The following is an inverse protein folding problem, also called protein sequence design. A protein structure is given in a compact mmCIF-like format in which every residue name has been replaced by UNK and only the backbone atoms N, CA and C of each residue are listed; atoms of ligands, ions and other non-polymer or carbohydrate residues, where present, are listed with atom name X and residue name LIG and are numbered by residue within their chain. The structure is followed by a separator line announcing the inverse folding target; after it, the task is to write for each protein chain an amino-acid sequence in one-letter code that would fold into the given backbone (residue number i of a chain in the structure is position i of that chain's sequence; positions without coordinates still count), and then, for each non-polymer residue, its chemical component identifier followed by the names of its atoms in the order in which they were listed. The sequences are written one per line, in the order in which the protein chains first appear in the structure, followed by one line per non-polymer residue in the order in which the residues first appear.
data_IF_620805697731
#
_entry.id   IF_620805697731
#
_cell.length_a   1.000
_cell.length_b   1.000
_cell.length_c   1.000
_cell.angle_alpha   90.00
_cell.angle_beta   90.00
_cell.angle_gamma   90.00
#
_symmetry.space_group_name_H-M   'P 1'
#
loop_
_entity.id
_entity.type
_entity.pdbx_description
1 polymer ?
#
# COMPACT_ATOMS: atom_id res chain seq x y z
N UNK A 1 -37.93 5.81 19.20
CA UNK A 1 -36.68 5.01 19.44
C UNK A 1 -36.58 3.80 19.32
N UNK A 2 -37.65 3.18 18.56
CA UNK A 2 -37.38 1.25 18.24
C UNK A 2 -36.29 0.93 16.93
N UNK A 3 -35.91 2.14 16.35
CA UNK A 3 -34.43 1.61 15.13
C UNK A 3 -33.44 2.30 15.33
N UNK A 4 -32.91 2.57 16.42
CA UNK A 4 -31.39 3.27 16.98
C UNK A 4 -30.92 2.02 16.95
N UNK A 5 -31.10 1.06 17.89
CA UNK A 5 -30.54 -0.53 17.98
C UNK A 5 -29.97 -0.97 16.64
N UNK A 6 -31.11 -1.07 15.77
CA UNK A 6 -30.89 -1.73 13.90
C UNK A 6 -30.28 -1.46 13.45
N UNK A 7 -30.18 0.23 13.04
CA UNK A 7 -29.22 1.11 12.69
C UNK A 7 -28.04 0.79 13.15
N UNK A 8 -27.39 0.79 14.59
CA UNK A 8 -26.59 0.76 15.41
C UNK A 8 -25.72 -0.99 15.26
N UNK A 9 -26.75 -1.75 15.34
CA UNK A 9 -25.85 -3.12 14.82
C UNK A 9 -25.57 -3.42 13.23
N UNK A 10 -26.96 -2.34 12.37
CA UNK A 10 -26.52 -2.42 10.70
C UNK A 10 -24.98 -1.95 10.68
N UNK A 11 -24.49 -0.82 10.98
CA UNK A 11 -23.27 -0.28 10.87
C UNK A 11 -22.06 -0.80 11.49
N UNK A 12 -22.26 -1.93 12.89
CA UNK A 12 -21.44 -2.37 13.15
C UNK A 12 -21.17 -4.09 12.29
N UNK A 13 -21.97 -4.47 11.95
CA UNK A 13 -22.20 -5.61 10.66
C UNK A 13 -21.02 -5.64 9.62
N UNK A 14 -21.50 -3.80 9.11
CA UNK A 14 -20.51 -3.32 7.93
C UNK A 14 -19.38 -3.07 8.00
N UNK A 15 -18.92 -2.17 9.60
CA UNK A 15 -17.39 -2.58 9.90
C UNK A 15 -16.62 -3.52 9.85
N UNK A 16 -17.78 -5.00 10.44
CA UNK A 16 -16.59 -6.30 10.40
C UNK A 16 -16.66 -6.67 8.90
N UNK A 17 -17.17 -6.52 8.56
CA UNK A 17 -17.18 -7.59 6.83
C UNK A 17 -15.75 -6.52 6.23
N UNK A 18 -15.49 -5.22 6.50
CA UNK A 18 -14.45 -4.47 6.03
C UNK A 18 -13.32 -5.03 6.41
N UNK A 19 -13.49 -5.51 7.49
CA UNK A 19 -11.99 -5.98 8.11
C UNK A 19 -11.63 -7.01 8.13
N UNK A 20 -12.49 -7.74 7.57
CA UNK A 20 -11.98 -9.89 7.20
C UNK A 20 -11.68 -9.75 5.87
N UNK A 21 -11.29 -8.81 4.60
CA UNK A 21 -10.81 -8.93 3.83
C UNK A 21 -9.20 -8.90 3.86
N UNK A 22 -8.48 -9.43 4.69
CA UNK A 22 -7.16 -9.51 5.22
C UNK A 22 -6.76 -10.44 3.84
N UNK A 23 -6.06 -10.15 3.31
CA UNK A 23 -5.61 -10.29 1.39
C UNK A 23 -4.92 -12.01 2.79
N UNK A 24 -4.81 -13.46 1.24
CA UNK A 24 -4.37 -14.34 1.51
C UNK A 24 -2.73 -13.71 1.46
N UNK A 25 -2.26 -14.85 2.44
CA UNK A 25 -0.57 -14.65 2.81
C UNK A 25 -0.28 -14.96 1.46
N UNK A 26 0.40 -13.40 0.78
CA UNK A 26 1.25 -13.96 -0.81
C UNK A 26 2.37 -14.54 0.01
N UNK A 27 2.39 -15.74 -1.24
CA UNK A 27 3.87 -16.59 -1.40
C UNK A 27 4.58 -15.99 -1.20
N UNK A 28 5.73 -16.65 -0.40
CA UNK A 28 6.88 -15.64 -0.01
C UNK A 28 8.01 -15.63 -0.87
N UNK A 29 8.22 -14.24 -1.24
CA UNK A 29 9.52 -14.16 -2.50
C UNK A 29 10.43 -14.78 -2.48
N UNK A 30 10.69 -15.62 -4.09
CA UNK A 30 11.82 -16.47 -4.15
C UNK A 30 13.16 -15.71 -4.65
N UNK A 31 13.87 -15.83 -4.70
CA UNK A 31 15.45 -15.12 -4.54
C UNK A 31 15.24 -15.11 -6.38
N UNK A 32 15.30 -13.92 -6.95
CA UNK A 32 15.51 -13.50 -8.23
C UNK A 32 13.77 -13.52 -8.51
N UNK A 33 12.70 -13.56 -8.10
CA UNK A 33 11.52 -13.35 -8.52
C UNK A 33 11.19 -11.94 -8.26
N UNK A 34 10.90 -11.07 -8.96
CA UNK A 34 9.87 -10.10 -9.14
C UNK A 34 8.82 -9.44 -8.34
N UNK A 35 9.21 -8.01 -7.16
CA UNK A 35 8.11 -8.54 -6.63
C UNK A 35 7.66 -6.50 -7.08
N UNK A 36 6.37 -6.81 -7.16
CA UNK A 36 5.72 -5.16 -7.75
C UNK A 36 4.47 -4.69 -6.35
N UNK A 37 5.11 -3.61 -6.31
CA UNK A 37 4.20 -3.09 -5.42
C UNK A 37 3.53 -1.64 -5.93
N UNK A 38 2.31 -1.42 -6.08
CA UNK A 38 1.27 -0.20 -6.36
C UNK A 38 0.72 0.40 -5.45
N UNK A 39 0.81 1.32 -5.00
CA UNK A 39 0.09 1.86 -3.62
C UNK A 39 -0.47 3.28 -4.63
N UNK A 40 -1.71 3.54 -4.40
CA UNK A 40 -2.66 4.54 -4.59
C UNK A 40 -2.77 5.30 -3.11
N UNK A 41 -2.89 6.64 -2.85
CA UNK A 41 -3.52 7.47 -1.88
C UNK A 41 -3.91 8.63 -2.39
N UNK A 42 -5.13 8.68 -2.13
CA UNK A 42 -5.91 10.19 -2.60
C UNK A 42 -7.01 10.83 -1.49
N UNK A 43 -7.25 11.94 -1.40
CA UNK A 43 -8.55 12.60 -0.62
C UNK A 43 -8.81 13.27 -1.08
N UNK A 44 -10.04 14.15 -0.76
CA UNK A 44 -10.53 15.66 -0.93
C UNK A 44 -11.62 15.81 -0.84
N UNK A 45 -12.30 17.13 -0.36
CA UNK A 45 -13.43 17.66 -0.46
C UNK A 45 -14.39 17.49 -1.11
N UNK A 46 -13.58 18.09 -2.67
CA UNK A 46 -14.81 18.04 -3.94
C UNK A 46 -13.78 17.99 -5.10
N UNK A 47 -14.41 18.22 -6.33
CA UNK A 47 -13.84 17.81 -7.21
C UNK A 47 -12.66 19.68 -8.03
N UNK A 48 -12.74 20.24 -6.87
CA UNK A 48 -11.90 21.49 -7.32
C UNK A 48 -11.02 21.60 -6.26
N UNK A 49 -10.73 20.40 -4.84
CA UNK A 49 -10.03 20.59 -4.03
C UNK A 49 -9.60 18.93 -3.30
N UNK A 50 -8.49 18.46 -4.24
CA UNK A 50 -7.84 16.99 -4.04
C UNK A 50 -7.04 17.11 -4.17
N UNK A 51 -5.95 15.74 -3.54
CA UNK A 51 -4.77 15.48 -3.17
C UNK A 51 -5.10 13.58 -3.73
N UNK A 52 -4.20 13.43 -4.55
CA UNK A 52 -3.93 11.74 -4.99
C UNK A 52 -2.32 11.65 -5.13
N UNK A 53 -2.36 10.84 -5.07
CA UNK A 53 -0.62 10.20 -5.77
C UNK A 53 -0.92 8.80 -5.93
N UNK A 54 0.44 8.33 -6.47
CA UNK A 54 0.84 7.18 -6.48
C UNK A 54 1.90 6.43 -6.09
N UNK A 55 2.32 5.33 -5.55
CA UNK A 55 3.94 5.20 -5.72
C UNK A 55 4.07 3.60 -6.29
N UNK A 56 4.81 3.41 -7.07
CA UNK A 56 5.46 2.25 -8.04
C UNK A 56 6.74 1.65 -7.44
N UNK A 57 6.59 0.57 -7.38
CA UNK A 57 7.94 -0.24 -7.04
C UNK A 57 8.22 -1.48 -7.54
N UNK A 58 9.67 -1.86 -8.11
CA UNK A 58 9.81 -3.25 -8.15
C UNK A 58 10.59 -3.46 -7.87
N UNK A 59 11.01 -4.82 -6.76
CA UNK A 59 11.93 -5.08 -6.43
C UNK A 59 12.41 -6.52 -6.77
N UNK A 60 13.80 -7.28 -6.17
CA UNK A 60 13.78 -8.65 -6.26
C UNK A 60 14.75 -9.23 -5.13
N UNK A 61 14.27 -9.96 -4.63
CA UNK A 61 15.32 -10.79 -3.47
C UNK A 61 16.13 -11.35 -4.28
N UNK A 62 17.26 -10.74 -3.65
CA UNK A 62 18.91 -11.26 -3.89
C UNK A 62 19.34 -12.30 -3.47
N UNK A 63 19.31 -12.25 -2.09
CA UNK A 63 19.78 -13.51 -1.45
C UNK A 63 18.73 -13.88 -0.37
N UNK A 64 18.81 -15.17 -0.06
CA UNK A 64 18.40 -16.02 0.99
C UNK A 64 19.53 -16.70 1.57
N UNK A 65 19.23 -16.65 3.24
CA UNK A 65 19.78 -17.70 4.17
C UNK A 65 19.91 -19.42 4.03
N UNK A 66 20.44 -20.64 3.67
CA UNK A 66 19.87 -21.51 3.53
C UNK A 66 19.28 -22.04 4.55
N UNK A 67 19.38 -21.68 5.80
CA UNK A 67 18.40 -21.65 7.03
C UNK A 67 16.78 -20.84 6.79
N UNK A 68 17.03 -20.17 5.95
CA UNK A 68 15.84 -19.44 5.69
C UNK A 68 15.14 -18.63 6.25
N UNK A 69 16.46 -18.30 7.40
CA UNK A 69 16.08 -17.19 8.74
C UNK A 69 16.79 -15.68 8.49
N UNK A 70 17.40 -15.17 7.32
CA UNK A 70 17.36 -14.11 6.77
C UNK A 70 17.17 -13.73 5.29
N UNK A 71 17.15 -12.89 4.63
CA UNK A 71 17.01 -12.51 3.41
C UNK A 71 17.34 -11.02 3.37
N UNK A 72 17.68 -10.59 1.99
CA UNK A 72 17.67 -9.70 1.39
C UNK A 72 16.89 -9.26 0.50
N UNK A 73 16.49 -8.19 -0.17
CA UNK A 73 15.79 -7.74 -1.33
C UNK A 73 15.73 -6.26 -1.41
N UNK A 74 16.35 -6.13 -3.26
CA UNK A 74 16.49 -5.08 -2.96
C UNK A 74 15.45 -4.54 -4.09
N UNK A 75 15.13 -2.77 -4.30
CA UNK A 75 14.66 -2.64 -5.31
C UNK A 75 14.44 -1.25 -5.36
N UNK A 76 13.79 -0.52 -6.82
CA UNK A 76 13.52 0.72 -6.90
C UNK A 76 11.79 1.11 -6.79
N UNK A 77 11.61 1.84 -6.70
CA UNK A 77 10.30 2.51 -6.62
C UNK A 77 10.31 4.71 -7.48
N UNK A 78 8.98 4.47 -7.35
CA UNK A 78 8.66 5.54 -8.39
C UNK A 78 6.92 6.38 -7.79
N UNK A 79 7.13 7.50 -7.39
CA UNK A 79 6.15 8.09 -6.65
C UNK A 79 5.97 9.51 -7.22
N UNK A 80 4.39 9.44 -7.74
CA UNK A 80 3.77 10.94 -8.41
C UNK A 80 2.68 11.25 -7.72
N UNK A 81 2.27 12.76 -7.18
CA UNK A 81 1.59 13.69 -6.53
C UNK A 81 0.64 14.39 -7.61
N UNK A 82 -0.46 14.75 -8.00
CA UNK A 82 -1.32 15.47 -7.84
C UNK A 82 -2.39 15.98 -7.21
N UNK A 83 -2.21 17.46 -7.01
CA UNK A 83 -3.37 17.58 -6.16
C UNK A 83 -4.34 19.35 -7.28
N UNK A 84 -5.36 19.43 -6.97
CA UNK A 84 -6.16 20.71 -7.33
C UNK A 84 -6.32 21.13 -6.15
N UNK A 85 -6.45 22.44 -6.17
CA UNK A 85 -6.75 23.13 -5.21
C UNK A 85 -7.53 24.88 -6.04
N UNK A 86 -8.63 24.85 -6.04
CA UNK A 86 -9.70 26.32 -6.23
C UNK A 86 -9.63 26.07 -7.62
N UNK A 87 -9.85 24.46 -8.01
CA UNK A 87 -10.10 24.27 -9.47
C UNK A 87 -8.52 24.61 -10.54
N UNK A 88 -7.61 24.97 -9.86
CA UNK A 88 -5.98 25.16 -10.39
C UNK A 88 -5.06 23.33 -10.11
N UNK A 89 -4.85 22.79 -10.93
CA UNK A 89 -4.06 21.49 -11.00
C UNK A 89 -2.54 21.62 -10.60
N UNK A 90 -2.17 20.92 -9.73
CA UNK A 90 -1.14 20.58 -9.62
C UNK A 90 -0.52 19.47 -9.31
N UNK A 91 0.75 19.38 -10.10
CA UNK A 91 1.89 18.07 -9.66
C UNK A 91 2.97 17.96 -9.80
N UNK A 92 3.25 17.55 -8.61
CA UNK A 92 4.50 17.40 -7.18
C UNK A 92 5.46 17.01 -8.31
N UNK A 93 6.77 17.16 -8.04
CA UNK A 93 7.98 16.32 -8.51
C UNK A 93 7.78 14.96 -8.26
N UNK A 94 8.24 14.15 -10.20
CA UNK A 94 8.82 12.67 -9.27
C UNK A 94 9.66 12.37 -8.05
N UNK A 95 9.18 11.50 -7.12
CA UNK A 95 10.08 10.73 -6.99
C UNK A 95 11.27 9.35 -6.72
N UNK A 96 12.30 9.38 -6.86
CA UNK A 96 12.89 8.16 -6.95
C UNK A 96 12.98 7.59 -6.13
N UNK A 97 13.25 6.62 -5.59
CA UNK A 97 13.85 5.45 -4.83
C UNK A 97 14.62 4.45 -4.97
N UNK A 98 16.02 4.07 -4.51
CA UNK A 98 16.61 2.85 -4.14
C UNK A 98 17.37 2.13 -3.05
N UNK A 99 16.70 0.88 -2.79
CA UNK A 99 16.85 0.60 -1.37
C UNK A 99 16.73 -1.05 -1.11
N UNK A 100 17.28 -1.15 -0.26
CA UNK A 100 17.53 -2.48 0.43
C UNK A 100 16.83 -3.10 1.15
N UNK A 101 15.93 -4.31 1.74
CA UNK A 101 15.66 -4.97 2.67
C UNK A 101 16.48 -5.91 3.05
N UNK A 102 17.11 -5.65 4.75
CA UNK A 102 17.57 -6.79 5.36
C UNK A 102 16.84 -6.95 6.12
N UNK A 103 15.91 -8.68 6.37
CA UNK A 103 15.16 -9.47 7.28
C UNK A 103 15.89 -10.04 8.12
N UNK A 104 15.82 -10.34 9.12
CA UNK A 104 16.74 -11.60 9.89
C UNK A 104 15.76 -11.80 11.02
N UNK A 105 15.20 -12.85 11.38
CA UNK A 105 14.51 -13.95 12.14
C UNK A 105 14.12 -15.10 11.94
N UNK A 106 14.27 -15.97 12.63
CA UNK A 106 13.24 -17.18 12.61
C UNK A 106 12.08 -16.64 12.40
N UNK A 107 11.64 -17.37 11.04
CA UNK A 107 10.10 -18.02 10.95
C UNK A 107 9.67 -19.03 11.19
#
# INVERSE_FOLDING_TARGET
MKYLGVLSCLVLCVAVTFVESADPPQPEPKVGEPQYSLQGAGGGNNLHNFAAGFNAGVGTRVWESKKKDASLDLGVSYGQGFARQDGHTFKSEPTYGFGGTFRWGRK
#
